data_IF_657366620032
#
_entry.id   IF_657366620032
#
_cell.length_a   1.000
_cell.length_b   1.000
_cell.length_c   1.000
_cell.angle_alpha   90.00
_cell.angle_beta   90.00
_cell.angle_gamma   90.00
#
_symmetry.space_group_name_H-M   'P 1'
#
loop_
_entity.id
_entity.type
_entity.pdbx_description
1 polymer ?
#
# COMPACT_ATOMS: atom_id res chain seq x y z
N UNK A 1 16.61 28.99 55.01
CA UNK A 1 15.37 28.73 54.23
C UNK A 1 15.57 29.44 52.48
N UNK A 2 16.11 29.71 52.24
CA UNK A 2 16.46 30.56 50.28
C UNK A 2 17.05 29.44 49.67
N UNK A 3 18.33 28.04 50.43
CA UNK A 3 18.51 27.07 49.31
C UNK A 3 17.55 26.16 48.86
N UNK A 4 17.11 26.07 49.93
CA UNK A 4 15.65 24.53 49.25
C UNK A 4 14.68 25.02 48.06
N UNK A 5 14.71 26.53 48.01
CA UNK A 5 13.79 27.06 47.05
C UNK A 5 14.27 26.68 45.26
N UNK A 6 15.55 26.85 45.28
CA UNK A 6 16.16 26.96 44.31
C UNK A 6 16.59 25.30 43.65
N UNK A 7 16.50 24.38 44.76
CA UNK A 7 16.27 23.15 44.09
C UNK A 7 15.17 22.74 43.56
N UNK A 8 14.07 22.88 44.30
CA UNK A 8 12.73 22.94 43.95
C UNK A 8 12.40 23.69 42.30
N UNK A 9 12.82 24.78 41.92
CA UNK A 9 12.83 25.02 40.43
C UNK A 9 13.71 24.36 39.19
N UNK A 10 14.73 23.67 40.01
CA UNK A 10 15.41 23.22 39.04
C UNK A 10 14.85 22.09 38.06
N UNK A 11 14.28 21.66 39.15
CA UNK A 11 13.37 19.76 39.55
C UNK A 11 12.56 20.36 38.18
N UNK A 12 11.70 21.66 38.39
CA UNK A 12 10.55 21.71 37.21
C UNK A 12 11.11 22.26 36.02
N UNK A 13 12.06 22.67 35.79
CA UNK A 13 12.90 23.24 34.45
C UNK A 13 12.96 21.78 33.84
N UNK A 14 13.83 20.76 34.85
CA UNK A 14 13.99 19.49 33.81
C UNK A 14 12.95 18.79 33.58
N UNK A 15 12.20 18.79 34.19
CA UNK A 15 10.85 17.77 33.88
C UNK A 15 9.94 18.62 32.84
N UNK A 16 10.53 19.74 32.65
CA UNK A 16 9.36 20.43 31.08
C UNK A 16 10.20 20.29 30.46
N UNK A 17 11.62 19.84 30.45
CA UNK A 17 12.34 20.03 29.06
C UNK A 17 12.45 18.40 28.60
N UNK A 18 12.28 17.48 29.21
CA UNK A 18 11.94 16.28 29.06
C UNK A 18 11.06 15.72 28.32
N UNK A 19 9.44 16.70 28.87
CA UNK A 19 8.24 16.47 28.24
C UNK A 19 7.84 17.29 26.76
N UNK A 20 9.05 18.60 26.57
CA UNK A 20 9.39 18.73 25.31
C UNK A 20 9.69 17.74 24.00
N UNK A 21 10.67 16.80 24.66
CA UNK A 21 11.02 15.91 23.95
C UNK A 21 9.87 14.68 23.51
N UNK A 22 8.91 14.84 24.42
CA UNK A 22 7.62 13.82 23.74
C UNK A 22 7.62 14.24 22.24
N UNK A 23 8.06 13.77 20.98
CA UNK A 23 8.20 14.26 20.21
C UNK A 23 6.41 14.17 19.21
N UNK A 24 6.85 15.39 18.61
CA UNK A 24 5.78 14.78 17.23
C UNK A 24 6.35 13.35 16.40
N UNK A 25 5.52 12.70 16.67
CA UNK A 25 5.84 11.28 15.61
C UNK A 25 5.17 12.26 14.82
N UNK A 26 5.20 12.38 13.83
CA UNK A 26 4.16 12.58 12.58
C UNK A 26 3.78 11.72 12.07
N UNK A 27 2.57 11.24 12.03
CA UNK A 27 1.72 10.37 11.43
C UNK A 27 3.10 9.67 10.23
N UNK A 28 3.36 8.78 9.99
CA UNK A 28 4.24 8.24 8.92
C UNK A 28 3.44 8.57 7.46
N UNK A 29 3.19 9.57 7.35
CA UNK A 29 2.09 9.46 5.47
C UNK A 29 3.16 8.70 4.46
N UNK A 30 2.17 7.26 4.63
CA UNK A 30 2.55 6.45 3.47
C UNK A 30 1.93 6.53 1.82
N UNK A 31 2.65 6.27 0.69
CA UNK A 31 1.15 6.32 -0.37
C UNK A 31 0.50 5.02 0.45
N UNK A 32 -0.79 5.47 0.35
CA UNK A 32 -2.30 4.71 0.88
C UNK A 32 -2.90 4.77 -0.51
N UNK A 33 -3.44 3.08 -0.34
CA UNK A 33 -4.88 2.71 -1.07
C UNK A 33 -6.05 3.72 -0.21
N UNK A 34 -6.82 4.38 -1.25
CA UNK A 34 -7.98 4.71 -0.56
C UNK A 34 -9.22 4.05 -1.08
N UNK A 35 -9.43 3.38 -2.11
CA UNK A 35 -10.15 3.37 -2.77
C UNK A 35 -9.77 1.48 -3.61
N UNK A 36 -10.58 0.50 -3.34
CA UNK A 36 -10.86 -0.56 -4.70
C UNK A 36 -12.13 -0.76 -4.82
N UNK A 37 -12.00 -0.42 -6.25
CA UNK A 37 -13.19 -0.45 -6.98
C UNK A 37 -13.24 -2.37 -8.25
N UNK A 38 -13.71 -3.28 -7.90
CA UNK A 38 -13.68 -3.88 -8.55
C UNK A 38 -14.61 -4.20 -9.66
N UNK A 39 -14.45 -3.98 -11.16
CA UNK A 39 -15.21 -4.04 -12.18
C UNK A 39 -15.61 -5.38 -13.10
N UNK A 40 -14.99 -6.39 -13.01
CA UNK A 40 -15.39 -7.77 -13.56
C UNK A 40 -14.77 -8.87 -12.35
N UNK A 41 -15.25 -9.75 -12.49
CA UNK A 41 -15.25 -11.02 -11.39
C UNK A 41 -15.56 -12.04 -12.23
N UNK A 42 -14.84 -13.11 -12.82
CA UNK A 42 -15.24 -14.47 -13.67
C UNK A 42 -14.44 -15.44 -12.52
N UNK A 43 -15.68 -16.27 -12.41
CA UNK A 43 -15.59 -17.48 -11.34
C UNK A 43 -16.52 -18.59 -11.95
N UNK A 44 -16.43 -20.11 -11.66
CA UNK A 44 -14.70 -19.97 -12.48
C UNK A 44 -14.17 -19.24 -13.56
N UNK A 45 -12.52 -18.97 -13.60
CA UNK A 45 -11.69 -18.92 -14.76
C UNK A 45 -11.40 -19.88 -15.27
N UNK A 46 -10.60 -19.88 -16.42
CA UNK A 46 -9.55 -20.96 -17.01
C UNK A 46 -11.23 -22.27 -17.34
N UNK A 47 -12.02 -21.56 -18.31
CA UNK A 47 -12.85 -22.60 -18.24
C UNK A 47 -13.51 -23.33 -17.63
N UNK A 48 -13.60 -23.21 -16.23
CA UNK A 48 -13.82 -23.90 -15.00
C UNK A 48 -12.66 -25.53 -14.35
N UNK A 49 -12.08 -25.48 -15.37
CA UNK A 49 -10.61 -25.83 -14.70
C UNK A 49 -9.99 -26.03 -13.44
N UNK A 50 -9.72 -27.39 -12.98
CA UNK A 50 -9.80 -27.52 -11.66
C UNK A 50 -7.97 -28.01 -11.89
N UNK A 51 -7.06 -27.21 -10.68
CA UNK A 51 -5.74 -27.47 -10.74
C UNK A 51 -5.65 -27.90 -9.77
N UNK A 52 -4.70 -29.53 -9.82
CA UNK A 52 -4.27 -30.31 -9.02
C UNK A 52 -5.51 -30.85 -7.41
N UNK A 53 -4.62 -30.59 -6.34
CA UNK A 53 -5.87 -30.57 -4.72
C UNK A 53 -6.03 -29.00 -4.34
N UNK A 54 -5.43 -28.35 -5.09
CA UNK A 54 -6.50 -26.47 -4.91
C UNK A 54 -7.93 -26.07 -5.64
N UNK A 55 -7.91 -26.61 -6.51
CA UNK A 55 -9.47 -26.89 -7.36
C UNK A 55 -9.26 -25.46 -8.66
N UNK A 56 -10.87 -25.18 -8.35
CA UNK A 56 -10.89 -24.00 -9.61
C UNK A 56 -10.41 -22.61 -9.00
N UNK A 57 -9.94 -21.89 -9.93
CA UNK A 57 -9.67 -20.25 -9.94
C UNK A 57 -10.59 -19.03 -10.25
N UNK A 58 -10.95 -18.05 -9.88
CA UNK A 58 -11.54 -16.84 -10.00
C UNK A 58 -10.35 -15.67 -10.13
N UNK A 59 -10.90 -14.92 -11.36
CA UNK A 59 -10.35 -14.08 -12.05
C UNK A 59 -11.03 -12.45 -11.67
N UNK A 60 -10.41 -11.98 -10.85
CA UNK A 60 -10.82 -10.41 -10.27
C UNK A 60 -10.13 -9.44 -11.14
N UNK A 61 -11.07 -8.60 -11.48
CA UNK A 61 -10.32 -6.78 -12.38
C UNK A 61 -10.84 -5.79 -11.38
N UNK A 62 -10.04 -4.85 -11.69
CA UNK A 62 -10.41 -3.75 -10.39
C UNK A 62 -9.46 -2.87 -10.76
N UNK A 63 -9.74 -1.60 -9.97
CA UNK A 63 -8.95 -0.34 -9.77
C UNK A 63 -8.65 0.00 -8.40
N UNK A 64 -7.49 0.58 -8.02
CA UNK A 64 -6.69 0.67 -7.12
C UNK A 64 -6.71 2.27 -7.14
N UNK A 65 -7.43 3.11 -6.18
CA UNK A 65 -7.42 4.38 -6.46
C UNK A 65 -6.63 5.13 -4.99
N UNK A 66 -5.54 5.63 -4.95
CA UNK A 66 -4.54 6.14 -3.55
C UNK A 66 -4.43 7.83 -4.00
N UNK A 67 -3.32 7.60 -2.64
CA UNK A 67 -2.95 9.32 -2.41
C UNK A 67 -1.56 9.49 -1.77
N UNK A 68 -0.71 10.27 -2.60
CA UNK A 68 0.99 10.45 -2.47
C UNK A 68 0.70 11.70 -1.85
N UNK A 69 1.64 11.62 -0.66
CA UNK A 69 2.36 13.02 0.02
C UNK A 69 3.56 13.25 -0.73
N UNK A 70 3.37 14.47 -1.82
CA UNK A 70 4.79 15.10 -2.33
C UNK A 70 5.68 15.42 -1.28
N UNK A 71 5.27 15.99 -0.43
CA UNK A 71 6.17 16.54 1.04
C UNK A 71 6.89 15.63 1.81
N UNK A 72 6.58 13.86 1.41
CA UNK A 72 7.11 12.96 2.40
C UNK A 72 8.72 12.65 1.77
N UNK A 73 9.78 12.71 2.42
CA UNK A 73 11.18 12.92 1.64
C UNK A 73 11.40 11.51 1.00
N UNK A 74 10.22 10.10 1.48
CA UNK A 74 10.03 8.61 0.76
C UNK A 74 10.01 8.88 -0.54
N UNK A 75 8.97 9.65 -0.61
CA UNK A 75 8.37 9.74 -2.24
C UNK A 75 9.47 11.14 -3.33
N UNK A 76 10.06 11.37 -2.62
CA UNK A 76 11.57 11.99 -3.52
C UNK A 76 11.79 11.52 -4.74
N UNK A 77 11.94 9.99 -4.80
CA UNK A 77 12.72 9.29 -5.49
C UNK A 77 11.05 8.75 -6.77
N UNK A 78 10.17 9.68 -6.87
CA UNK A 78 9.41 9.88 -7.72
C UNK A 78 9.78 11.12 -8.56
N UNK A 79 9.92 10.79 -9.85
CA UNK A 79 10.09 11.94 -10.54
C UNK A 79 9.33 12.65 -11.03
N UNK A 80 9.60 14.09 -10.55
CA UNK A 80 8.85 15.12 -10.70
C UNK A 80 7.07 15.25 -9.89
N UNK A 81 7.39 14.86 -9.27
CA UNK A 81 5.31 14.17 -7.94
C UNK A 81 5.57 15.76 -7.71
N UNK A 82 6.71 16.92 -7.61
CA UNK A 82 6.16 17.94 -7.13
C UNK A 82 5.57 18.91 -8.22
N UNK A 83 5.51 18.40 -9.19
CA UNK A 83 4.75 19.15 -10.95
C UNK A 83 3.78 18.39 -10.57
N UNK A 84 3.02 17.50 -10.17
CA UNK A 84 2.01 16.79 -10.08
C UNK A 84 0.64 17.67 -9.51
N UNK A 85 -0.72 17.61 -10.63
CA UNK A 85 -1.94 18.20 -9.94
C UNK A 85 -1.64 17.57 -8.46
N UNK A 86 -2.59 18.07 -7.59
CA UNK A 86 -2.67 18.08 -6.03
C UNK A 86 -4.16 18.12 -5.84
N UNK A 87 -4.96 17.43 -4.87
CA UNK A 87 -6.13 17.53 -4.26
C UNK A 87 -6.33 18.30 -3.38
N UNK A 88 -7.31 18.65 -3.11
CA UNK A 88 -7.77 19.79 -1.83
C UNK A 88 -7.17 19.42 -0.70
N UNK A 89 -6.71 17.96 -0.37
CA UNK A 89 -5.54 18.15 0.79
C UNK A 89 -4.39 17.78 0.52
N UNK A 90 -3.81 18.73 -0.67
CA UNK A 90 -2.51 18.79 -0.89
C UNK A 90 -1.62 17.46 -1.64
N UNK A 91 -2.23 16.24 -2.24
CA UNK A 91 -1.72 14.99 -2.19
C UNK A 91 -2.15 14.66 -3.70
N UNK A 92 -1.46 14.07 -4.20
CA UNK A 92 -0.85 13.57 -5.67
C UNK A 92 -1.91 12.23 -5.72
N UNK A 93 -3.18 12.33 -6.14
CA UNK A 93 -4.02 11.00 -6.79
C UNK A 93 -3.36 10.24 -7.72
N UNK A 94 -3.28 9.08 -7.73
CA UNK A 94 -3.59 8.32 -8.67
C UNK A 94 -4.10 7.05 -8.19
N UNK A 95 -4.45 6.64 -9.94
CA UNK A 95 -5.22 5.39 -10.16
C UNK A 95 -4.96 3.79 -11.00
N UNK A 96 -4.55 2.53 -10.34
CA UNK A 96 -4.00 1.90 -11.26
C UNK A 96 -5.23 0.57 -11.27
N UNK A 97 -5.07 0.17 -12.69
CA UNK A 97 -5.39 -0.97 -12.54
C UNK A 97 -4.92 -2.60 -11.85
N UNK A 98 -5.78 -3.65 -11.49
CA UNK A 98 -5.05 -4.84 -11.29
C UNK A 98 -5.84 -5.87 -11.87
N UNK A 99 -5.56 -7.03 -11.97
CA UNK A 99 -5.96 -8.32 -11.90
C UNK A 99 -5.64 -9.16 -11.31
N UNK A 100 -6.18 -9.80 -10.35
CA UNK A 100 -5.96 -10.94 -9.43
C UNK A 100 -6.53 -12.25 -9.45
N UNK A 101 -5.69 -12.95 -9.84
CA UNK A 101 -6.10 -14.63 -10.01
C UNK A 101 -6.03 -15.85 -8.24
N UNK A 102 -7.10 -16.11 -8.06
CA UNK A 102 -6.94 -16.68 -6.71
C UNK A 102 -7.96 -17.90 -6.76
N UNK A 103 -7.50 -18.98 -6.14
CA UNK A 103 -8.42 -19.66 -5.43
C UNK A 103 -9.87 -19.28 -5.37
N UNK A 104 -10.81 -20.28 -6.21
CA UNK A 104 -11.65 -20.06 -5.35
C UNK A 104 -12.21 -20.41 -3.76
N UNK A 105 -12.01 -21.45 -3.70
CA UNK A 105 -11.57 -22.11 -1.93
C UNK A 105 -9.97 -21.40 -1.70
N UNK A 106 -10.03 -20.15 -1.22
CA UNK A 106 -8.29 -19.20 -0.66
C UNK A 106 -7.69 -20.26 0.74
N UNK A 107 -8.66 -21.41 1.01
CA UNK A 107 -7.85 -21.96 2.37
C UNK A 107 -7.09 -23.19 1.91
N UNK A 108 -7.54 -23.62 0.30
CA UNK A 108 -6.16 -24.68 -0.51
C UNK A 108 -5.27 -23.54 -1.09
N UNK A 109 -5.10 -22.43 -0.90
CA UNK A 109 -4.11 -21.83 -1.31
C UNK A 109 -2.75 -22.32 -0.96
N UNK A 110 -1.51 -21.87 -1.20
CA UNK A 110 -0.20 -22.55 -0.52
C UNK A 110 0.01 -21.04 0.88
N UNK A 111 -0.68 -20.19 0.69
CA UNK A 111 -0.36 -18.70 1.27
C UNK A 111 0.43 -17.93 0.70
N UNK A 112 0.90 -18.01 -0.71
CA UNK A 112 1.91 -17.04 -1.26
C UNK A 112 1.58 -16.31 -2.44
N UNK A 113 1.45 -15.35 -2.40
CA UNK A 113 1.24 -14.15 -3.05
C UNK A 113 2.34 -14.03 -3.97
N UNK A 114 1.73 -14.15 -5.56
CA UNK A 114 2.88 -13.89 -6.39
C UNK A 114 2.42 -12.04 -7.23
N UNK A 115 3.09 -11.83 -6.84
CA UNK A 115 3.17 -10.23 -7.15
C UNK A 115 4.22 -9.28 -8.56
N UNK A 116 3.36 -9.24 -10.01
CA UNK A 116 3.69 -8.43 -11.30
C UNK A 116 3.55 -7.89 -11.29
N UNK A 117 5.20 -6.57 -11.22
CA UNK A 117 4.69 -4.75 -11.84
C UNK A 117 4.55 -5.02 -13.52
N UNK A 118 3.49 -4.77 -14.29
CA UNK A 118 3.43 -4.87 -15.58
C UNK A 118 4.60 -3.61 -15.99
N UNK A 119 6.19 -4.47 -17.11
CA UNK A 119 6.57 -3.54 -17.63
C UNK A 119 5.86 -3.08 -19.15
N UNK A 120 6.31 -1.84 -19.27
CA UNK A 120 6.03 -1.18 -20.27
C UNK A 120 4.51 -1.76 -21.24
N UNK A 121 3.54 -1.97 -20.09
CA UNK A 121 1.74 -3.08 -20.34
C UNK A 121 1.90 -3.90 -20.92
N UNK A 122 3.20 -4.33 -20.74
CA UNK A 122 3.50 -5.65 -21.12
C UNK A 122 3.24 -6.78 -20.11
N UNK A 123 2.69 -7.99 -20.20
CA UNK A 123 2.87 -9.23 -19.31
C UNK A 123 4.04 -9.86 -19.43
N UNK A 124 4.14 -10.19 -18.62
CA UNK A 124 5.77 -11.35 -19.08
C UNK A 124 5.14 -12.35 -17.94
N UNK A 125 4.32 -12.43 -16.96
CA UNK A 125 4.01 -13.83 -16.12
C UNK A 125 3.59 -14.95 -16.31
N UNK A 126 2.42 -14.71 -17.80
CA UNK A 126 1.54 -16.10 -17.82
C UNK A 126 2.83 -17.28 -18.58
N UNK A 127 3.58 -16.83 -18.98
CA UNK A 127 4.46 -17.62 -19.60
C UNK A 127 5.83 -18.32 -19.06
N UNK A 128 6.50 -17.73 -18.09
CA UNK A 128 7.12 -17.72 -17.14
C UNK A 128 6.97 -18.94 -16.14
N UNK A 129 5.41 -18.99 -15.50
CA UNK A 129 4.67 -19.51 -14.70
C UNK A 129 3.65 -20.93 -15.06
N UNK A 130 3.52 -21.28 -16.32
CA UNK A 130 2.62 -21.53 -17.06
C UNK A 130 1.41 -21.14 -16.75
N UNK A 131 1.17 -19.80 -16.97
CA UNK A 131 -0.20 -18.98 -17.21
C UNK A 131 -0.71 -19.21 -18.50
N UNK A 132 -2.08 -18.54 -18.82
CA UNK A 132 -2.44 -18.80 -20.06
C UNK A 132 -2.36 -17.41 -20.97
N UNK A 133 -1.54 -17.30 -21.94
CA UNK A 133 -1.07 -16.28 -22.95
C UNK A 133 -2.48 -15.32 -23.08
N UNK A 134 -3.45 -15.78 -23.12
CA UNK A 134 -4.74 -15.06 -23.24
C UNK A 134 -5.42 -14.46 -22.02
N UNK A 135 -4.57 -14.44 -20.97
CA UNK A 135 -5.24 -13.77 -19.71
C UNK A 135 -4.66 -12.53 -19.26
#
# INVERSE_FOLDING_TARGET
>A
MKKLQRFRAAHYVLAAALCACCGFIAPASEAKVTTLTITSRQSPTYGGQSFGTVGQYERIIGTASGEIDPADPRNAIITDIQLAPRNANGKVTYTATFTLIKPIDVTKGNGVLFYNVVNRGSRNTPYSIGGDPGD
#
